data_IF_374678279808
#
_entry.id   IF_374678279808
#
_cell.length_a   1.000
_cell.length_b   1.000
_cell.length_c   1.000
_cell.angle_alpha   90.00
_cell.angle_beta   90.00
_cell.angle_gamma   90.00
#
_symmetry.space_group_name_H-M   'P 1'
#
loop_
_entity.id
_entity.type
_entity.pdbx_description
1 polymer ?
#
# COMPACT_ATOMS: atom_id res chain seq x y z
N UNK A 1 0.14 13.13 30.69
CA UNK A 1 0.61 11.24 30.45
C UNK A 1 1.98 11.42 30.33
N UNK A 2 2.79 10.93 31.38
CA UNK A 2 4.13 11.05 31.29
C UNK A 2 4.41 10.34 29.79
N UNK A 3 5.70 10.96 29.23
CA UNK A 3 6.57 9.95 28.14
C UNK A 3 7.06 8.96 28.37
N UNK A 4 6.49 8.03 27.73
CA UNK A 4 6.83 6.42 27.53
C UNK A 4 7.38 6.31 26.59
N UNK A 5 8.81 5.79 25.98
CA UNK A 5 10.20 5.92 25.61
C UNK A 5 9.36 4.78 24.44
N UNK A 6 9.69 4.72 23.06
CA UNK A 6 9.19 3.73 22.13
C UNK A 6 10.26 2.41 22.68
N UNK A 7 10.00 1.11 22.51
CA UNK A 7 10.79 0.03 21.94
C UNK A 7 10.92 -0.60 20.77
N UNK A 8 11.90 -0.72 20.25
CA UNK A 8 11.90 -1.83 19.13
C UNK A 8 12.31 -3.13 19.33
N UNK A 9 11.85 -3.96 18.39
CA UNK A 9 12.18 -5.39 18.59
C UNK A 9 11.90 -5.89 17.12
N UNK A 10 13.33 -6.74 16.86
CA UNK A 10 12.90 -7.79 15.30
C UNK A 10 12.50 -9.03 15.87
N UNK A 11 11.60 -9.42 14.92
CA UNK A 11 10.50 -10.55 14.81
C UNK A 11 10.98 -11.33 13.51
N UNK A 12 11.51 -12.46 13.24
CA UNK A 12 11.48 -13.74 12.09
C UNK A 12 10.06 -13.83 11.97
N UNK A 13 9.41 -14.58 12.82
CA UNK A 13 8.13 -14.98 12.74
C UNK A 13 6.54 -14.01 12.73
N UNK A 14 6.18 -13.87 11.96
CA UNK A 14 4.88 -13.20 11.70
C UNK A 14 4.20 -13.07 13.04
N UNK A 15 3.59 -14.03 13.74
CA UNK A 15 3.03 -14.35 14.61
C UNK A 15 3.40 -13.71 15.62
N UNK A 16 4.36 -13.83 15.87
CA UNK A 16 5.46 -13.12 17.34
C UNK A 16 5.56 -12.14 17.51
N UNK A 17 5.48 -11.64 16.12
CA UNK A 17 5.31 -9.62 15.44
C UNK A 17 4.14 -9.00 16.02
N UNK A 18 2.98 -9.88 15.59
CA UNK A 18 1.64 -9.26 15.90
C UNK A 18 0.82 -9.34 17.69
N UNK A 19 1.62 -9.95 18.42
CA UNK A 19 1.42 -10.18 20.04
C UNK A 19 0.91 -8.74 20.57
N UNK A 20 -0.29 -8.73 20.78
CA UNK A 20 -0.63 -7.28 21.39
C UNK A 20 -0.25 -6.12 20.56
N UNK A 21 -0.21 -6.47 19.09
CA UNK A 21 -0.51 -4.96 18.23
C UNK A 21 -1.84 -4.67 17.71
N UNK A 22 -1.93 -3.37 17.88
CA UNK A 22 -3.19 -2.55 17.86
C UNK A 22 -3.35 -2.25 15.97
N UNK A 23 -2.13 -1.80 15.32
CA UNK A 23 -1.89 -1.41 14.27
C UNK A 23 -0.83 -1.94 13.91
N UNK A 24 -0.91 -2.95 12.26
CA UNK A 24 -0.01 -3.51 11.60
C UNK A 24 0.55 -3.04 10.40
N UNK A 25 1.75 -2.69 9.96
CA UNK A 25 2.20 -1.81 8.51
C UNK A 25 2.79 -2.63 7.88
N UNK A 26 1.94 -2.86 6.81
CA UNK A 26 2.40 -3.76 5.57
C UNK A 26 3.13 -3.07 4.67
N UNK A 27 4.60 -3.06 4.37
CA UNK A 27 5.55 -2.49 3.23
C UNK A 27 5.98 -3.56 2.53
N UNK A 28 5.18 -4.79 2.53
CA UNK A 28 6.17 -6.24 1.76
C UNK A 28 6.29 -5.83 -0.09
N UNK A 29 6.98 -6.85 -0.20
CA UNK A 29 7.41 -7.16 -2.15
C UNK A 29 7.50 -8.26 -2.30
N UNK A 30 6.21 -8.60 -2.76
CA UNK A 30 5.85 -10.10 -2.70
C UNK A 30 6.75 -10.81 -4.13
N UNK A 31 7.80 -11.28 -4.07
CA UNK A 31 8.62 -12.05 -4.91
C UNK A 31 10.09 -11.24 -5.20
N UNK A 32 10.00 -10.04 -4.22
CA UNK A 32 11.31 -9.66 -4.47
C UNK A 32 11.26 -8.25 -5.57
N UNK A 33 12.77 -8.66 -6.31
CA UNK A 33 13.14 -7.71 -7.07
C UNK A 33 13.23 -8.83 -8.58
N UNK A 34 13.70 -9.77 -8.03
CA UNK A 34 13.99 -11.08 -9.38
C UNK A 34 12.21 -11.26 -9.99
N UNK A 35 10.89 -11.49 -9.08
CA UNK A 35 10.16 -11.36 -9.60
C UNK A 35 8.92 -10.38 -10.50
N UNK A 36 9.80 -8.89 -10.21
CA UNK A 36 9.66 -7.63 -10.61
C UNK A 36 9.92 -7.71 -12.01
N UNK A 37 11.39 -8.32 -11.85
CA UNK A 37 12.09 -8.39 -13.57
C UNK A 37 11.09 -8.81 -14.58
N UNK A 38 10.83 -10.18 -14.14
CA UNK A 38 9.62 -10.66 -15.15
C UNK A 38 8.43 -9.47 -15.35
N UNK A 39 8.33 -9.30 -14.03
CA UNK A 39 6.43 -8.40 -14.17
C UNK A 39 6.69 -7.30 -15.21
N UNK A 40 7.90 -6.63 -15.92
CA UNK A 40 8.27 -5.52 -16.87
C UNK A 40 8.98 -6.50 -17.77
N UNK A 41 9.90 -7.05 -17.70
CA UNK A 41 10.33 -7.60 -19.14
C UNK A 41 9.41 -8.76 -19.82
N UNK A 42 8.13 -9.68 -19.76
CA UNK A 42 7.65 -10.17 -19.84
C UNK A 42 7.01 -9.60 -20.94
N UNK A 43 5.70 -8.50 -20.10
CA UNK A 43 4.84 -7.49 -21.32
C UNK A 43 6.12 -6.92 -22.40
N UNK A 44 7.14 -6.74 -22.06
CA UNK A 44 8.23 -5.54 -23.36
C UNK A 44 7.99 -6.43 -24.35
N UNK A 45 8.29 -8.14 -24.05
CA UNK A 45 8.44 -8.99 -25.00
C UNK A 45 7.60 -9.04 -26.01
N UNK A 46 6.33 -8.20 -25.82
CA UNK A 46 5.27 -8.39 -26.15
C UNK A 46 4.92 -7.21 -26.71
N UNK A 47 6.07 -6.20 -26.75
CA UNK A 47 5.59 -4.61 -27.18
C UNK A 47 4.62 -4.11 -26.23
N UNK A 48 4.43 -4.28 -25.17
CA UNK A 48 3.75 -3.63 -23.96
C UNK A 48 4.62 -2.89 -23.20
N UNK A 49 5.16 -1.73 -23.50
CA UNK A 49 6.11 -0.50 -22.22
C UNK A 49 4.88 -0.39 -20.87
N UNK A 50 6.01 -0.91 -20.13
CA UNK A 50 4.86 0.21 -18.36
C UNK A 50 5.91 0.69 -17.64
N UNK A 51 6.06 2.25 -17.28
CA UNK A 51 6.69 2.99 -16.66
C UNK A 51 6.88 2.36 -15.56
N UNK A 52 6.14 1.51 -14.98
CA UNK A 52 6.15 1.49 -13.68
C UNK A 52 6.10 -0.61 -13.17
N UNK A 53 4.65 -0.79 -13.78
CA UNK A 53 4.21 -2.00 -13.90
C UNK A 53 3.87 -2.66 -12.57
N UNK A 54 4.05 -1.92 -11.11
CA UNK A 54 3.61 -2.31 -9.94
C UNK A 54 2.08 -2.29 -9.82
N UNK A 55 1.10 -1.78 -9.95
CA UNK A 55 -0.14 -1.61 -9.60
C UNK A 55 -1.13 -1.73 -10.63
N UNK A 56 -0.85 -1.42 -11.60
CA UNK A 56 -1.87 -1.46 -13.13
C UNK A 56 -1.13 -2.27 -14.04
N UNK A 57 -1.52 -2.25 -15.50
CA UNK A 57 -1.40 -3.09 -16.33
C UNK A 57 -1.35 -4.56 -16.06
N UNK A 58 -0.65 -5.13 -16.94
CA UNK A 58 0.24 -6.81 -17.29
C UNK A 58 0.92 -6.78 -15.77
N UNK A 59 1.55 -5.98 -15.37
CA UNK A 59 3.04 -6.09 -14.24
C UNK A 59 1.63 -6.27 -12.97
N UNK A 60 1.07 -5.18 -12.66
CA UNK A 60 0.53 -4.59 -11.97
C UNK A 60 -0.43 -5.71 -11.51
N UNK A 61 -1.11 -6.82 -12.77
CA UNK A 61 -2.06 -7.73 -12.13
C UNK A 61 -1.20 -9.11 -11.95
N UNK A 62 -0.21 -9.37 -12.65
CA UNK A 62 0.39 -10.33 -12.38
C UNK A 62 1.10 -10.35 -10.81
N UNK A 63 1.57 -9.13 -10.25
CA UNK A 63 1.89 -9.11 -9.17
C UNK A 63 0.31 -9.08 -8.44
N UNK A 64 -0.25 -8.28 -8.67
CA UNK A 64 -1.42 -8.87 -7.50
C UNK A 64 -1.72 -10.09 -7.17
N UNK A 65 -1.74 -10.76 -8.69
CA UNK A 65 -2.12 -12.10 -7.98
C UNK A 65 -0.87 -12.79 -7.53
N UNK A 66 0.16 -12.56 -6.84
CA UNK A 66 1.00 -12.91 -6.26
C UNK A 66 0.46 -12.88 -4.63
N UNK A 67 0.20 -11.41 -4.64
CA UNK A 67 0.24 -10.10 -3.39
C UNK A 67 -0.82 -10.39 -2.63
N UNK A 68 -1.91 -10.88 -3.51
CA UNK A 68 -3.39 -10.66 -2.73
C UNK A 68 -3.68 -12.24 -1.90
N UNK A 69 -3.10 -13.29 -2.42
CA UNK A 69 -2.79 -14.31 -1.16
C UNK A 69 -2.07 -14.16 -0.01
N UNK A 70 -0.74 -13.60 -0.02
CA UNK A 70 -0.09 -13.25 1.02
C UNK A 70 -0.82 -12.25 2.07
N UNK A 71 -1.25 -11.28 1.60
CA UNK A 71 -1.69 -10.27 2.27
C UNK A 71 -3.03 -11.26 2.62
N UNK A 72 -4.24 -12.06 2.43
CA UNK A 72 -5.37 -12.92 3.02
C UNK A 72 -4.33 -13.42 3.81
N UNK A 73 -3.10 -14.31 4.02
CA UNK A 73 -2.74 -15.08 4.93
C UNK A 73 -2.11 -14.11 6.15
N UNK A 74 -1.69 -12.99 6.01
CA UNK A 74 -1.31 -11.55 7.04
C UNK A 74 -3.07 -11.22 7.54
N UNK A 75 -3.80 -11.27 7.01
CA UNK A 75 -5.86 -10.91 7.45
C UNK A 75 -5.37 -12.06 8.33
N UNK A 76 -5.25 -13.64 8.11
CA UNK A 76 -5.72 -14.21 8.70
C UNK A 76 -4.88 -14.51 10.27
N UNK A 77 -3.95 -14.31 9.93
CA UNK A 77 -2.68 -13.88 11.45
C UNK A 77 -3.08 -13.12 12.05
N UNK A 78 -3.79 -11.59 11.64
CA UNK A 78 -3.53 -10.40 12.15
C UNK A 78 -4.97 -10.76 13.16
N UNK A 79 -6.02 -11.53 12.45
CA UNK A 79 -6.79 -12.00 13.39
C UNK A 79 -6.74 -12.96 14.29
N UNK A 80 -5.90 -13.58 14.69
CA UNK A 80 -5.38 -15.03 15.29
C UNK A 80 -4.47 -14.58 16.53
N UNK A 81 -3.98 -13.62 16.14
CA UNK A 81 -2.88 -13.02 16.62
C UNK A 81 -2.68 -11.91 17.57
N UNK A 82 -3.29 -10.78 16.74
CA UNK A 82 -3.44 -8.79 17.24
C UNK A 82 -4.28 -9.05 18.03
N UNK A 83 -4.54 -7.56 18.64
CA UNK A 83 -5.35 -7.48 19.36
C UNK A 83 -6.45 -7.19 18.55
N UNK A 84 -8.03 -7.84 19.12
CA UNK A 84 -8.92 -7.74 19.02
C UNK A 84 -9.59 -6.20 18.24
N UNK A 85 -9.28 -5.98 16.82
CA UNK A 85 -10.12 -4.86 16.20
C UNK A 85 -8.70 -3.79 15.68
N UNK A 86 -7.74 -4.68 15.97
CA UNK A 86 -6.29 -4.47 15.23
C UNK A 86 -6.29 -3.72 13.40
N UNK A 87 -5.85 -2.55 13.13
CA UNK A 87 -5.64 -2.35 11.59
C UNK A 87 -4.87 -2.64 10.87
N UNK A 88 -4.64 -2.72 9.70
CA UNK A 88 -4.01 -3.05 8.65
C UNK A 88 -4.09 -2.04 7.91
N UNK A 89 -2.38 -1.18 7.95
CA UNK A 89 -2.26 -0.34 7.50
C UNK A 89 -1.13 -0.47 6.05
N UNK A 90 -1.87 -0.64 4.69
CA UNK A 90 -1.62 -1.55 3.58
C UNK A 90 -0.73 -0.23 2.77
N UNK A 91 0.90 -0.14 2.74
CA UNK A 91 1.48 0.31 1.64
C UNK A 91 1.80 -0.49 0.36
N UNK A 92 1.64 -2.20 0.61
CA UNK A 92 2.24 -2.81 -0.62
C UNK A 92 1.62 -2.49 -1.66
N UNK A 93 1.77 -2.52 -2.51
CA UNK A 93 1.12 -2.72 -3.95
C UNK A 93 1.30 -3.96 -4.45
N UNK A 94 -0.18 -3.89 -5.26
CA UNK A 94 -0.93 -3.07 -5.81
C UNK A 94 -2.04 -2.62 -5.07
N UNK A 95 -1.85 -1.78 -4.34
CA UNK A 95 -2.43 -0.88 -3.24
C UNK A 95 -3.94 -1.07 -2.85
N UNK A 96 -4.87 -0.48 -4.12
CA UNK A 96 -6.24 -0.63 -3.96
C UNK A 96 -6.83 -2.06 -4.11
N UNK A 97 -5.65 -3.26 -5.38
CA UNK A 97 -6.60 -4.66 -5.14
C UNK A 97 -6.03 -5.35 -4.11
N UNK A 98 -5.08 -5.25 -3.40
CA UNK A 98 -4.47 -5.87 -2.12
C UNK A 98 -5.22 -5.38 -0.99
N UNK A 99 -5.57 -3.77 -0.38
CA UNK A 99 -6.96 -3.55 0.18
C UNK A 99 -7.98 -3.92 -0.05
N UNK A 100 -8.21 -3.98 -1.26
CA UNK A 100 -9.62 -4.33 -1.73
C UNK A 100 -9.84 -6.02 -1.11
N UNK A 101 -9.16 -7.01 -1.11
CA UNK A 101 -8.84 -8.25 -0.99
C UNK A 101 -9.10 -8.36 0.39
N UNK A 102 -8.29 -7.49 1.16
CA UNK A 102 -8.00 -7.84 2.90
C UNK A 102 -9.69 -6.64 3.14
N UNK A 103 -10.15 -6.20 2.54
CA UNK A 103 -11.70 -5.61 3.02
C UNK A 103 -12.67 -6.74 3.14
N UNK A 104 -12.95 -7.31 1.63
CA UNK A 104 -13.94 -8.02 1.25
C UNK A 104 -13.89 -9.52 1.78
N UNK A 105 -12.43 -10.17 1.67
CA UNK A 105 -11.96 -11.57 1.70
C UNK A 105 -11.00 -11.84 3.31
N UNK A 106 -10.46 -10.69 3.27
CA UNK A 106 -9.37 -10.70 5.03
C UNK A 106 -10.68 -10.70 6.75
N UNK A 107 -11.15 -9.54 6.16
CA UNK A 107 -12.70 -9.57 7.55
C UNK A 107 -11.34 -8.62 8.39
N UNK A 108 -9.96 -8.07 8.10
CA UNK A 108 -9.63 -6.90 8.61
C UNK A 108 -9.45 -5.44 7.98
N UNK A 109 -9.95 -4.76 9.14
CA UNK A 109 -10.00 -3.43 9.12
C UNK A 109 -8.71 -2.36 8.41
N UNK A 110 -9.19 -2.41 7.01
CA UNK A 110 -7.79 -2.29 6.53
C UNK A 110 -7.97 -0.65 5.81
N UNK A 111 -6.60 -0.03 5.78
CA UNK A 111 -6.32 1.28 5.63
C UNK A 111 -5.39 0.72 4.16
N UNK A 112 -5.69 1.48 3.09
CA UNK A 112 -4.59 1.74 1.89
C UNK A 112 -4.08 3.01 1.84
N UNK A 113 -2.08 3.40 1.89
CA UNK A 113 -2.11 4.08 1.97
C UNK A 113 -1.10 4.69 0.63
N UNK A 114 -1.17 5.80 0.17
CA UNK A 114 -0.16 6.20 -0.48
C UNK A 114 0.22 7.74 -0.58
N UNK A 115 1.30 8.17 -1.00
CA UNK A 115 1.56 9.21 -1.11
C UNK A 115 1.61 10.08 -2.14
N UNK A 116 0.95 9.62 -3.14
CA UNK A 116 0.92 10.53 -4.91
C UNK A 116 -0.10 11.21 -4.66
N UNK A 117 -0.87 11.53 -3.66
CA UNK A 117 -1.83 12.86 -3.70
C UNK A 117 -1.03 14.15 -2.95
N UNK A 118 0.00 14.06 -1.72
CA UNK A 118 0.96 14.49 -0.94
C UNK A 118 2.01 15.24 -2.30
N UNK A 119 2.34 14.29 -2.79
CA UNK A 119 3.35 14.81 -3.91
C UNK A 119 2.62 15.43 -4.73
N UNK A 120 1.57 15.40 -5.65
CA UNK A 120 1.19 15.91 -6.59
C UNK A 120 0.55 17.79 -5.87
N UNK A 121 -0.36 17.76 -4.69
CA UNK A 121 -0.70 18.75 -4.60
C UNK A 121 0.99 19.76 -4.47
N UNK A 122 1.95 18.97 -4.00
CA UNK A 122 3.04 20.24 -3.58
C UNK A 122 3.67 21.28 -5.20
N UNK A 123 3.18 19.59 -5.87
CA UNK A 123 3.94 20.09 -7.41
C UNK A 123 3.11 21.24 -7.87
N UNK A 124 1.44 21.11 -7.57
CA UNK A 124 0.72 22.04 -7.80
C UNK A 124 1.12 23.54 -7.03
N UNK A 125 1.18 23.21 -5.80
CA UNK A 125 1.46 24.68 -5.04
C UNK A 125 2.55 25.51 -5.56
N UNK A 126 4.04 24.62 -6.14
CA UNK A 126 4.79 25.14 -6.61
C UNK A 126 4.55 25.82 -7.86
N UNK A 127 3.81 25.27 -8.92
CA UNK A 127 3.41 25.86 -10.28
C UNK A 127 2.80 27.15 -9.76
N UNK A 128 1.85 27.28 -8.82
CA UNK A 128 0.81 28.39 -8.41
C UNK A 128 2.02 29.60 -8.09
N UNK A 129 2.73 29.32 -7.65
CA UNK A 129 3.79 30.27 -6.95
C UNK A 129 3.55 30.08 -4.98
N UNK A 130 2.40 29.41 -4.24
CA UNK A 130 2.28 29.59 -3.22
C UNK A 130 2.82 28.22 -2.45
N UNK A 131 2.72 28.65 -0.73
CA UNK A 131 3.71 27.14 -0.47
C UNK A 131 2.24 26.63 0.10
N UNK A 132 2.90 25.18 0.21
CA UNK A 132 1.79 24.09 0.00
C UNK A 132 0.43 24.37 0.73
N UNK A 133 0.62 24.62 2.35
CA UNK A 133 -0.12 24.95 3.49
C UNK A 133 -1.30 25.99 2.82
N UNK A 134 -0.94 26.94 2.03
CA UNK A 134 -1.86 27.66 1.51
C UNK A 134 -2.78 27.45 0.26
N UNK A 135 -2.72 26.22 -0.31
CA UNK A 135 -3.24 25.34 -1.64
C UNK A 135 -4.21 24.58 -1.09
N UNK A 136 -5.45 24.86 -0.63
CA UNK A 136 -6.50 23.84 -0.53
C UNK A 136 -7.01 22.33 -1.93
N UNK A 137 -6.92 21.47 -1.74
CA UNK A 137 -7.79 20.91 -3.12
C UNK A 137 -9.08 19.62 -2.28
N UNK A 138 -9.60 19.37 -3.32
CA UNK A 138 -10.30 17.93 -3.36
C UNK A 138 -9.96 17.13 -4.76
N UNK A 139 -9.90 16.00 -4.11
CA UNK A 139 -9.13 14.87 -4.83
C UNK A 139 -10.14 13.61 -4.69
N UNK A 140 -10.19 12.59 -5.94
CA UNK A 140 -10.83 11.52 -5.82
C UNK A 140 -10.25 10.72 -6.72
N UNK A 141 -10.65 9.75 -6.89
CA UNK A 141 -10.33 8.65 -7.80
C UNK A 141 -10.11 6.79 -6.68
N UNK A 142 -9.10 6.26 -7.45
CA UNK A 142 -8.40 5.54 -6.95
C UNK A 142 -7.08 5.33 -7.07
N UNK A 143 -6.27 4.50 -5.96
CA UNK A 143 -4.70 4.56 -6.05
C UNK A 143 -3.72 4.26 -7.38
N UNK A 144 -3.12 5.24 -7.87
CA UNK A 144 -2.06 6.00 -8.86
C UNK A 144 -3.16 6.56 -10.34
N UNK A 145 -4.29 6.50 -10.17
CA UNK A 145 -5.68 6.79 -10.73
C UNK A 145 -6.46 7.88 -9.92
N UNK A 146 -5.66 9.22 -9.48
CA UNK A 146 -6.36 9.86 -8.97
C UNK A 146 -6.28 11.32 -9.86
N UNK A 147 -7.59 12.44 -9.57
CA UNK A 147 -7.56 13.46 -9.88
C UNK A 147 -8.03 14.53 -9.14
N UNK A 148 -7.54 15.21 -9.30
CA UNK A 148 -7.79 17.05 -8.58
C UNK A 148 -8.74 17.40 -9.06
N UNK A 149 -10.16 18.00 -8.59
CA UNK A 149 -11.41 18.14 -9.02
C UNK A 149 -11.56 19.60 -8.70
N UNK A 150 -10.74 20.31 -7.47
CA UNK A 150 -10.85 21.45 -6.70
C UNK A 150 -9.29 21.81 -6.61
N UNK A 151 -8.87 22.90 -6.89
CA UNK A 151 -8.03 23.95 -5.92
C UNK A 151 -8.24 25.18 -5.71
#
# INVERSE_FOLDING_TARGET
RPFRPATSRRRLERTRALDGARYVICCIRQGGLEAFKDDIGIPLKYGVDQCVGDTICAGGIMYGQRTIPAILEFCHDIKAHAEPGARLLNYANPMAMNTWAAIAHGGVETIGLCHGVQHGWRQIAEVLGAAPRDVDYICTGINHQTWYTDI
#
